data_IF_658170508041
#
_entry.id   IF_658170508041
#
_cell.length_a   1.000
_cell.length_b   1.000
_cell.length_c   1.000
_cell.angle_alpha   90.00
_cell.angle_beta   90.00
_cell.angle_gamma   90.00
#
_symmetry.space_group_name_H-M   'P 1'
#
loop_
_entity.id
_entity.type
_entity.pdbx_description
1 polymer ?
#
# COMPACT_ATOMS: atom_id res chain seq x y z
N UNK A 1 10.44 -7.70 21.56
CA UNK A 1 9.07 -8.14 21.26
C UNK A 1 8.85 -9.46 20.41
N UNK A 2 8.22 -10.47 20.83
CA UNK A 2 8.49 -11.39 19.72
C UNK A 2 6.64 -11.49 19.47
N UNK A 3 6.57 -11.27 17.82
CA UNK A 3 5.22 -11.73 16.72
C UNK A 3 5.20 -12.92 16.94
N UNK A 4 5.37 -14.17 17.37
CA UNK A 4 5.49 -15.42 17.51
C UNK A 4 4.89 -16.06 18.26
N UNK A 5 3.77 -15.72 19.38
CA UNK A 5 3.57 -16.67 20.43
C UNK A 5 1.90 -16.59 20.09
N UNK A 6 1.19 -17.18 19.49
CA UNK A 6 -0.20 -17.35 19.25
C UNK A 6 -0.53 -18.53 19.08
N UNK A 7 -1.23 -19.00 19.73
CA UNK A 7 -1.41 -20.88 20.15
C UNK A 7 -2.99 -21.67 19.09
N UNK A 8 -2.55 -22.48 18.33
CA UNK A 8 -2.95 -23.49 17.18
C UNK A 8 -4.50 -23.73 17.75
N UNK A 9 -5.56 -23.30 17.83
CA UNK A 9 -6.89 -23.86 17.68
C UNK A 9 -7.90 -22.45 16.94
N UNK A 10 -8.42 -22.85 15.87
CA UNK A 10 -9.82 -21.82 15.20
C UNK A 10 -11.24 -22.06 16.10
N UNK A 11 -10.94 -22.38 17.75
CA UNK A 11 -12.09 -22.25 18.57
C UNK A 11 -11.53 -21.61 19.94
N UNK A 12 -11.70 -20.81 20.29
CA UNK A 12 -10.81 -20.13 21.18
C UNK A 12 -11.29 -21.47 22.48
N UNK A 13 -10.35 -21.84 23.77
CA UNK A 13 -10.61 -22.39 24.63
C UNK A 13 -12.05 -22.40 25.27
N UNK A 14 -12.92 -21.64 24.73
CA UNK A 14 -14.37 -21.72 25.60
C UNK A 14 -15.35 -21.81 24.58
N UNK A 15 -14.83 -22.46 23.61
CA UNK A 15 -15.94 -22.80 21.90
C UNK A 15 -16.97 -21.47 21.39
N UNK A 16 -16.56 -20.64 21.68
CA UNK A 16 -17.18 -19.31 21.05
C UNK A 16 -16.73 -19.30 19.60
N UNK A 17 -17.81 -18.87 18.53
CA UNK A 17 -17.79 -18.94 16.69
C UNK A 17 -16.35 -17.65 16.76
N UNK A 18 -15.42 -18.17 15.93
CA UNK A 18 -14.36 -17.44 15.08
C UNK A 18 -14.89 -15.90 15.46
N UNK A 19 -13.51 -15.00 15.60
CA UNK A 19 -14.24 -13.63 15.50
C UNK A 19 -14.57 -13.24 13.79
N UNK A 20 -15.65 -12.60 13.45
CA UNK A 20 -15.99 -12.32 12.32
C UNK A 20 -14.74 -11.44 11.52
N UNK A 21 -13.80 -10.16 12.55
CA UNK A 21 -12.58 -9.34 12.35
C UNK A 21 -11.70 -10.28 12.93
N UNK A 22 -10.29 -10.25 12.45
CA UNK A 22 -9.32 -10.82 12.45
C UNK A 22 -8.49 -8.84 13.32
N UNK A 23 -7.85 -9.27 14.18
CA UNK A 23 -7.14 -7.96 14.43
C UNK A 23 -6.01 -7.26 13.83
N UNK A 24 -7.02 -6.67 12.79
CA UNK A 24 -5.75 -6.51 12.09
C UNK A 24 -6.64 -5.28 10.94
N UNK A 25 -5.73 -4.33 10.93
CA UNK A 25 -6.69 -2.33 10.01
C UNK A 25 -5.21 -2.54 9.15
N UNK A 26 -5.91 -2.37 7.50
CA UNK A 26 -5.65 -1.81 7.19
C UNK A 26 -5.70 -0.78 6.22
N UNK A 27 -4.76 -0.13 5.90
CA UNK A 27 -4.69 1.31 4.90
C UNK A 27 -4.57 1.63 3.99
N UNK A 28 -5.10 1.74 2.64
CA UNK A 28 -4.82 1.14 1.46
C UNK A 28 -5.54 2.12 0.01
N UNK A 29 -4.61 2.40 -0.62
CA UNK A 29 -5.17 3.21 -1.59
C UNK A 29 -5.94 2.08 -3.33
N UNK A 30 -5.58 0.81 -2.53
CA UNK A 30 -6.15 0.05 -3.97
C UNK A 30 -5.14 -0.31 -5.21
N UNK A 31 -4.41 0.26 -5.37
CA UNK A 31 -3.33 0.00 -6.40
C UNK A 31 -2.63 -1.61 -6.69
N UNK A 32 -2.65 -2.10 -7.47
CA UNK A 32 -2.16 -3.66 -7.70
C UNK A 32 -1.64 -4.33 -6.87
N UNK A 33 -0.45 -3.81 -6.25
CA UNK A 33 0.85 -4.58 -4.83
C UNK A 33 0.09 -4.09 -3.53
N UNK A 34 -0.99 -2.80 -3.59
CA UNK A 34 -1.77 -2.94 -2.07
C UNK A 34 -2.60 -3.60 -2.19
N UNK A 35 -3.58 -4.41 -3.20
CA UNK A 35 -4.29 -5.57 -2.57
C UNK A 35 -3.21 -6.78 -2.56
N UNK A 36 -2.15 -6.80 -3.79
CA UNK A 36 -1.15 -8.05 -3.27
C UNK A 36 -1.07 -8.28 -1.89
N UNK A 37 -0.30 -7.21 -1.29
CA UNK A 37 -0.17 -6.93 0.17
C UNK A 37 -0.86 -7.65 1.02
N UNK A 38 -2.15 -6.96 0.80
CA UNK A 38 -3.75 -7.44 1.67
C UNK A 38 -3.99 -8.80 1.46
N UNK A 39 -3.87 -9.21 0.27
CA UNK A 39 -4.48 -10.59 0.30
C UNK A 39 -3.05 -11.50 1.05
N UNK A 40 -1.89 -11.17 0.50
CA UNK A 40 -0.72 -11.97 1.39
C UNK A 40 -0.94 -12.17 3.04
N UNK A 41 -0.62 -10.31 3.29
CA UNK A 41 -1.00 -10.40 4.91
C UNK A 41 -2.43 -10.70 5.76
N UNK A 42 -3.37 -11.14 4.97
CA UNK A 42 -4.92 -11.56 5.36
C UNK A 42 -4.54 -12.92 5.54
N UNK A 43 -4.85 -13.80 4.73
CA UNK A 43 -3.43 -15.30 4.34
C UNK A 43 -2.68 -15.48 5.32
N UNK A 44 -1.07 -15.02 5.50
CA UNK A 44 -0.79 -14.83 6.70
C UNK A 44 -1.04 -15.10 8.14
N UNK A 45 -2.25 -14.02 8.26
CA UNK A 45 -2.54 -14.11 10.08
C UNK A 45 -3.55 -15.34 10.05
N UNK A 46 -4.65 -15.43 8.82
CA UNK A 46 -5.12 -16.43 8.51
C UNK A 46 -4.71 -17.69 9.39
N UNK A 47 -3.13 -18.02 8.76
CA UNK A 47 -2.63 -19.43 9.26
C UNK A 47 -1.94 -19.27 10.80
N UNK A 48 -1.28 -18.06 10.86
CA UNK A 48 -0.70 -17.48 12.41
C UNK A 48 -1.42 -17.82 13.99
N UNK A 49 -3.07 -17.74 13.27
CA UNK A 49 -4.01 -17.63 14.09
C UNK A 49 -5.01 -18.74 14.45
N UNK A 50 -4.59 -20.24 13.22
CA UNK A 50 -5.38 -21.07 13.21
C UNK A 50 -6.14 -20.87 12.61
N UNK A 51 -7.18 -19.92 11.64
CA UNK A 51 -8.27 -19.74 11.49
C UNK A 51 -8.29 -19.82 9.88
N UNK A 52 -7.17 -20.39 9.39
CA UNK A 52 -7.47 -21.18 8.10
C UNK A 52 -8.86 -21.78 7.36
N UNK A 53 -9.23 -21.59 6.28
CA UNK A 53 -11.06 -21.47 5.76
C UNK A 53 -11.94 -20.68 6.85
N UNK A 54 -11.59 -19.91 7.75
CA UNK A 54 -12.58 -19.18 8.54
C UNK A 54 -13.06 -17.92 7.03
N UNK A 55 -13.79 -17.18 8.30
CA UNK A 55 -14.38 -15.89 7.01
C UNK A 55 -13.63 -14.41 7.60
N UNK A 56 -12.93 -14.78 8.58
CA UNK A 56 -12.45 -13.94 9.30
C UNK A 56 -11.79 -12.67 8.49
N UNK A 57 -12.45 -11.26 8.54
CA UNK A 57 -11.76 -10.71 7.78
C UNK A 57 -10.86 -9.43 8.27
N UNK A 58 -9.69 -8.74 7.48
CA UNK A 58 -9.37 -7.50 8.26
C UNK A 58 -10.05 -6.41 8.63
N UNK A 59 -10.36 -5.28 9.30
CA UNK A 59 -10.82 -4.19 8.96
C UNK A 59 -10.03 -3.14 7.67
N UNK A 60 -10.74 -3.02 6.38
CA UNK A 60 -9.74 -2.74 5.60
C UNK A 60 -10.13 -0.82 4.84
N UNK A 61 -9.41 -0.15 4.82
CA UNK A 61 -9.93 1.30 4.59
C UNK A 61 -8.85 1.16 3.32
N UNK A 62 -10.27 1.85 2.33
CA UNK A 62 -9.59 2.26 0.63
C UNK A 62 -9.54 3.41 0.72
N UNK A 63 -8.59 4.47 1.11
CA UNK A 63 -8.44 6.05 0.52
C UNK A 63 -8.41 6.01 -0.71
N UNK A 64 -9.63 6.50 -1.04
CA UNK A 64 -9.84 7.16 -2.36
C UNK A 64 -9.38 8.76 -2.92
N UNK A 65 -8.36 9.03 -3.74
CA UNK A 65 -7.90 10.29 -4.24
C UNK A 65 -8.33 10.70 -5.30
N UNK A 66 -9.64 11.69 -5.41
CA UNK A 66 -10.57 11.63 -6.80
C UNK A 66 -9.53 13.30 -7.16
N UNK A 67 -8.77 13.58 -6.41
CA UNK A 67 -8.00 15.03 -6.83
C UNK A 67 -7.02 14.22 -7.79
N UNK A 68 -6.40 13.35 -7.79
CA UNK A 68 -4.93 13.14 -8.35
C UNK A 68 -4.62 12.06 -9.01
N UNK A 69 -5.43 10.65 -8.20
CA UNK A 69 -5.42 9.41 -8.65
C UNK A 69 -6.53 8.81 -9.39
N UNK A 70 -7.79 8.69 -8.25
CA UNK A 70 -9.04 7.96 -8.73
C UNK A 70 -9.96 8.86 -9.60
N UNK A 71 -9.25 9.34 -10.42
CA UNK A 71 -10.51 10.27 -11.64
C UNK A 71 -10.47 9.16 -12.89
N UNK A 72 -11.69 9.62 -13.75
CA UNK A 72 -12.10 8.63 -14.74
C UNK A 72 -12.65 7.74 -14.40
N UNK A 73 -11.95 6.49 -15.12
CA UNK A 73 -12.45 5.00 -14.84
C UNK A 73 -11.36 4.08 -13.67
N UNK A 74 -10.35 4.86 -12.89
CA UNK A 74 -9.62 4.18 -12.10
C UNK A 74 -9.93 3.67 -10.98
N UNK A 75 -10.83 4.77 -10.12
CA UNK A 75 -11.07 4.02 -9.33
C UNK A 75 -11.99 2.93 -9.09
N UNK A 76 -13.12 2.93 -10.00
CA UNK A 76 -14.13 1.62 -10.50
C UNK A 76 -13.12 0.46 -10.88
N UNK A 77 -11.98 0.52 -11.64
CA UNK A 77 -10.87 -0.59 -11.62
C UNK A 77 -10.22 -0.97 -10.39
N UNK A 78 -10.22 -0.32 -9.30
CA UNK A 78 -9.63 -0.23 -8.34
C UNK A 78 -10.36 -1.17 -7.29
N UNK A 79 -11.64 -0.79 -7.47
CA UNK A 79 -13.15 -1.70 -6.69
C UNK A 79 -12.95 -3.16 -7.14
N UNK A 80 -13.06 -2.90 -8.60
CA UNK A 80 -13.44 -4.23 -9.61
C UNK A 80 -11.91 -5.40 -9.18
N UNK A 81 -10.87 -4.99 -9.28
CA UNK A 81 -9.47 -5.72 -8.79
C UNK A 81 -9.75 -6.06 -7.33
N UNK A 82 -10.22 -4.94 -6.59
CA UNK A 82 -10.26 -5.76 -5.12
C UNK A 82 -11.34 -6.54 -4.68
N UNK A 83 -12.34 -6.68 -5.97
CA UNK A 83 -13.83 -7.82 -6.11
C UNK A 83 -13.11 -9.09 -6.65
N UNK A 84 -11.99 -8.65 -7.58
CA UNK A 84 -11.72 -10.09 -8.09
C UNK A 84 -10.38 -10.64 -7.15
N UNK A 85 -9.64 -10.11 -6.61
CA UNK A 85 -8.19 -10.66 -5.64
C UNK A 85 -8.92 -10.89 -4.46
N UNK A 86 -9.24 -10.24 -3.57
CA UNK A 86 -9.66 -9.86 -1.99
C UNK A 86 -11.40 -10.34 -1.62
N UNK A 87 -12.13 -10.56 -2.66
CA UNK A 87 -13.74 -11.21 -2.66
C UNK A 87 -14.01 -10.09 -1.89
N UNK A 88 -14.19 -8.67 -1.87
CA UNK A 88 -14.86 -8.29 -0.82
C UNK A 88 -15.29 -6.91 -1.77
N UNK A 89 -16.49 -6.82 -1.06
CA UNK A 89 -17.78 -5.83 -1.87
C UNK A 89 -17.32 -4.26 -0.95
N UNK A 90 -17.43 -2.82 -1.76
CA UNK A 90 -17.40 -2.12 -1.34
C UNK A 90 -18.33 -1.29 -0.73
N UNK A 91 -17.97 -1.06 0.58
CA UNK A 91 -19.02 -0.22 1.46
C UNK A 91 -19.68 -1.56 2.48
N UNK A 92 -19.19 -2.46 1.69
CA UNK A 92 -20.29 -3.95 2.85
C UNK A 92 -18.99 -4.42 3.56
N UNK A 93 -18.13 -5.02 3.16
CA UNK A 93 -16.81 -5.64 3.47
C UNK A 93 -15.52 -4.77 3.64
N UNK A 94 -15.09 -3.83 3.05
CA UNK A 94 -14.54 -2.22 3.80
C UNK A 94 -15.11 -0.89 3.18
N UNK A 95 -14.40 0.05 4.27
CA UNK A 95 -15.00 1.10 4.29
C UNK A 95 -13.91 2.09 3.09
N UNK A 96 -14.64 3.01 2.75
CA UNK A 96 -13.98 3.82 1.48
C UNK A 96 -14.28 5.41 2.12
N UNK A 97 -12.76 5.84 2.04
CA UNK A 97 -12.64 7.53 2.75
C UNK A 97 -12.54 8.13 1.80
N UNK A 98 -12.51 9.13 1.16
CA UNK A 98 -11.76 10.02 0.65
C UNK A 98 -12.17 11.64 1.21
N UNK A 99 -11.35 12.88 0.52
CA UNK A 99 -11.45 14.11 1.18
C UNK A 99 -12.40 14.91 0.81
N UNK A 100 -12.80 16.01 1.37
CA UNK A 100 -13.40 16.56 1.31
C UNK A 100 -14.07 17.50 0.24
N UNK A 101 -15.36 16.84 -0.42
CA UNK A 101 -16.06 17.24 -1.88
C UNK A 101 -15.63 18.70 -2.60
N UNK A 102 -15.35 19.79 -1.74
CA UNK A 102 -14.82 20.87 -2.23
C UNK A 102 -13.45 20.89 -3.15
N UNK A 103 -12.85 19.43 -3.19
CA UNK A 103 -11.54 19.74 -3.86
C UNK A 103 -11.78 18.47 -5.00
N UNK A 104 -12.76 18.17 -5.44
CA UNK A 104 -12.74 17.06 -6.58
C UNK A 104 -12.55 17.89 -7.73
N UNK A 105 -12.06 16.83 -8.90
CA UNK A 105 -12.05 17.05 -10.23
C UNK A 105 -13.35 17.38 -10.96
N UNK A 106 -13.75 17.86 -11.82
CA UNK A 106 -14.91 17.60 -12.99
C UNK A 106 -15.18 16.37 -13.37
N UNK A 107 -13.90 15.41 -13.20
CA UNK A 107 -13.63 14.17 -14.40
C UNK A 107 -14.76 12.80 -12.92
N UNK A 108 -14.81 13.73 -11.78
CA UNK A 108 -15.45 12.56 -10.96
C UNK A 108 -16.81 11.49 -11.72
N UNK A 109 -17.01 10.75 -11.72
CA UNK A 109 -17.84 9.79 -11.84
C UNK A 109 -18.81 9.58 -11.35
N UNK A 110 -20.60 8.84 -11.03
CA UNK A 110 -22.04 8.56 -10.46
C UNK A 110 -20.48 7.96 -9.01
N UNK A 111 -20.04 7.15 -9.41
CA UNK A 111 -19.35 6.50 -8.20
C UNK A 111 -19.23 6.97 -7.19
N UNK A 112 -17.96 7.90 -7.50
CA UNK A 112 -17.42 8.82 -6.59
C UNK A 112 -18.56 9.72 -6.02
N UNK A 113 -19.17 10.62 -6.51
CA UNK A 113 -20.22 11.22 -5.89
C UNK A 113 -20.75 10.18 -5.05
N UNK A 114 -21.40 9.49 -5.32
CA UNK A 114 -21.74 7.93 -3.85
C UNK A 114 -21.13 8.27 -3.12
N UNK A 115 -19.91 7.53 -3.12
CA UNK A 115 -18.54 7.82 -2.13
C UNK A 115 -18.25 8.78 -0.93
N UNK A 116 -18.38 10.08 -1.92
CA UNK A 116 -18.81 11.36 -1.15
C UNK A 116 -19.77 11.17 -0.14
N UNK A 117 -21.12 11.20 -0.81
CA UNK A 117 -22.40 11.25 0.12
C UNK A 117 -22.65 10.52 1.18
N UNK A 118 -21.92 9.10 0.91
CA UNK A 118 -21.53 8.23 2.06
C UNK A 118 -20.31 8.30 2.99
N UNK A 119 -19.34 9.28 2.63
CA UNK A 119 -18.31 9.62 3.56
C UNK A 119 -18.47 9.68 5.24
N UNK A 120 -19.79 9.73 5.97
CA UNK A 120 -20.16 10.16 7.09
C UNK A 120 -20.27 9.30 8.09
N UNK A 121 -21.28 8.13 6.87
CA UNK A 121 -21.55 7.01 6.84
C UNK A 121 -20.55 6.00 7.09
N UNK A 122 -19.38 6.16 6.33
CA UNK A 122 -18.10 4.89 6.06
C UNK A 122 -17.36 5.55 7.66
N UNK A 123 -16.99 6.39 7.68
CA UNK A 123 -16.26 6.70 9.00
C UNK A 123 -16.47 6.88 10.08
N UNK A 124 -18.23 6.40 10.20
CA UNK A 124 -19.02 5.84 11.47
C UNK A 124 -18.96 4.53 11.23
N UNK A 125 -19.03 3.94 10.26
CA UNK A 125 -19.00 2.13 10.41
C UNK A 125 -17.74 1.79 10.20
N UNK A 126 -16.02 2.34 9.80
CA UNK A 126 -14.94 2.22 10.39
C UNK A 126 -14.59 2.18 11.42
N UNK A 127 -15.01 3.48 12.62
CA UNK A 127 -14.72 3.64 13.55
C UNK A 127 -15.41 2.36 14.91
N UNK A 128 -16.97 1.91 14.48
CA UNK A 128 -17.26 0.80 15.03
C UNK A 128 -15.97 -0.65 14.34
N UNK A 129 -16.00 -0.58 13.54
CA UNK A 129 -14.87 -2.14 13.08
C UNK A 129 -13.55 -1.39 14.04
N UNK A 130 -12.93 -0.60 13.98
CA UNK A 130 -11.83 -0.42 15.06
C UNK A 130 -11.67 -0.61 15.91
N UNK A 131 -13.52 -0.22 16.66
CA UNK A 131 -13.70 -0.54 18.64
C UNK A 131 -14.17 -1.82 18.47
N UNK A 132 -14.48 -2.47 17.37
CA UNK A 132 -14.73 -3.95 17.63
C UNK A 132 -13.23 -4.89 18.04
N UNK A 133 -12.36 -4.42 16.85
CA UNK A 133 -11.05 -5.58 16.82
C UNK A 133 -9.74 -4.52 17.82
N UNK A 134 -10.01 -3.01 18.24
CA UNK A 134 -9.49 -2.96 19.40
C UNK A 134 -9.84 -3.10 20.86
N UNK A 135 -11.04 -3.53 20.83
CA UNK A 135 -11.83 -3.91 22.29
C UNK A 135 -11.30 -5.50 22.84
N UNK A 136 -10.61 -6.17 21.84
CA UNK A 136 -10.23 -7.38 22.19
C UNK A 136 -9.60 -7.38 22.77
N UNK A 137 -8.72 -8.52 23.59
CA UNK A 137 -7.82 -8.90 24.73
C UNK A 137 -6.20 -8.67 23.30
N UNK A 138 -6.19 -8.99 22.33
CA UNK A 138 -5.24 -9.60 21.43
C UNK A 138 -4.53 -7.23 21.24
N UNK A 139 -3.69 -7.84 20.81
CA UNK A 139 -2.99 -6.77 19.55
C UNK A 139 -3.07 -6.58 18.59
N UNK A 140 -3.29 -5.36 17.63
CA UNK A 140 -3.83 -5.15 16.64
C UNK A 140 -2.61 -4.79 15.92
N UNK A 141 -2.59 -5.60 14.65
CA UNK A 141 -1.65 -4.82 13.55
C UNK A 141 -2.27 -4.07 12.44
N UNK A 142 -1.72 -2.95 12.27
CA UNK A 142 -2.13 -1.82 11.62
C UNK A 142 -0.94 -1.49 10.41
N UNK A 143 -1.39 -2.19 9.31
CA UNK A 143 -1.14 -1.66 8.43
C UNK A 143 -1.02 -0.13 7.82
N UNK A 144 0.04 0.59 7.05
CA UNK A 144 -0.43 1.73 6.57
C UNK A 144 0.00 1.74 5.17
N UNK A 145 -0.47 1.42 4.18
CA UNK A 145 0.34 0.80 2.70
C UNK A 145 0.14 2.19 1.40
N UNK A 146 -0.79 3.07 2.04
CA UNK A 146 -1.29 4.57 1.13
C UNK A 146 -0.41 5.84 1.75
N UNK A 147 -1.03 7.11 0.51
CA UNK A 147 -0.57 7.95 1.75
C UNK A 147 -1.82 8.46 2.25
N UNK A 148 -1.35 9.01 3.68
CA UNK A 148 -2.46 9.91 4.35
C UNK A 148 -3.36 10.71 3.58
N UNK A 149 -3.00 11.37 3.06
CA UNK A 149 -4.03 12.95 2.29
C UNK A 149 -4.62 13.78 2.98
N UNK A 150 -4.33 13.29 4.45
CA UNK A 150 -5.47 13.74 5.98
C UNK A 150 -6.36 13.14 6.05
N UNK A 151 -6.45 11.80 5.31
CA UNK A 151 -7.90 10.70 5.61
C UNK A 151 -7.09 9.88 7.17
N UNK A 152 -6.47 9.81 7.08
CA UNK A 152 -6.11 9.22 8.98
C UNK A 152 -6.02 10.27 9.56
N UNK A 153 -5.88 11.60 9.17
CA UNK A 153 -6.35 12.32 10.78
C UNK A 153 -8.07 12.70 10.78
N UNK A 154 -8.81 12.69 9.48
CA UNK A 154 -10.23 12.14 9.54
C UNK A 154 -10.58 10.95 10.34
N UNK A 155 -9.73 9.73 10.26
CA UNK A 155 -10.09 8.89 10.97
C UNK A 155 -10.31 8.78 12.78
N UNK A 156 -9.17 9.51 12.93
CA UNK A 156 -9.42 10.03 14.41
C UNK A 156 -10.09 11.42 15.04
N UNK A 157 -10.47 12.10 14.08
CA UNK A 157 -12.04 13.24 14.53
C UNK A 157 -12.89 12.22 14.70
N UNK A 158 -13.17 11.00 13.72
CA UNK A 158 -14.91 10.14 14.05
C UNK A 158 -14.12 9.52 15.47
N UNK A 159 -12.87 9.12 15.51
CA UNK A 159 -12.80 8.08 16.59
C UNK A 159 -12.83 8.75 18.26
N UNK A 160 -12.56 10.38 18.16
CA UNK A 160 -12.29 11.20 18.97
C UNK A 160 -13.64 12.10 19.71
N UNK A 161 -13.33 12.43 21.04
CA UNK A 161 -14.84 13.42 21.38
C UNK A 161 -14.83 14.76 20.52
N UNK A 162 -14.02 14.60 19.44
CA UNK A 162 -13.28 15.91 18.88
C UNK A 162 -14.53 16.13 17.59
N UNK A 163 -15.47 15.35 17.51
CA UNK A 163 -16.82 15.42 16.32
C UNK A 163 -17.31 16.38 16.33
N UNK A 164 -17.44 17.06 17.71
CA UNK A 164 -17.95 18.54 18.13
C UNK A 164 -17.30 19.86 17.80
N UNK A 165 -16.00 19.31 17.00
CA UNK A 165 -15.21 20.83 16.45
C UNK A 165 -15.47 21.02 14.89
N UNK A 166 -15.51 20.00 13.94
CA UNK A 166 -16.08 20.49 13.03
C UNK A 166 -17.35 19.83 12.69
N UNK A 167 -18.32 21.00 11.84
CA UNK A 167 -19.66 21.27 11.65
C UNK A 167 -19.96 20.20 10.42
N UNK A 168 -19.22 19.22 9.78
CA UNK A 168 -19.12 18.51 9.18
C UNK A 168 -19.12 17.01 9.72
N UNK A 169 -18.81 16.72 11.10
CA UNK A 169 -19.14 15.34 11.36
C UNK A 169 -20.13 15.72 12.87
N UNK A 170 -20.76 16.76 13.19
CA UNK A 170 -21.80 17.07 13.74
C UNK A 170 -22.99 15.96 14.22
N UNK A 171 -22.94 15.19 12.95
CA UNK A 171 -23.89 14.47 12.91
C UNK A 171 -23.85 13.03 13.42
N UNK A 172 -22.19 12.59 13.21
CA UNK A 172 -21.50 11.41 13.93
C UNK A 172 -21.42 11.36 15.34
N UNK A 173 -22.55 11.09 16.08
CA UNK A 173 -22.91 10.81 17.31
C UNK A 173 -21.78 10.31 17.62
N UNK A 174 -20.94 10.72 18.53
CA UNK A 174 -19.44 9.59 19.35
C UNK A 174 -19.91 8.28 19.99
N UNK A 175 -20.19 7.60 19.34
CA UNK A 175 -20.89 6.38 19.82
C UNK A 175 -19.31 5.63 20.76
N UNK A 176 -18.09 5.43 20.15
CA UNK A 176 -17.22 4.97 20.75
C UNK A 176 -15.92 5.98 20.92
N UNK A 177 -16.35 6.75 22.48
CA UNK A 177 -15.06 7.87 22.37
C UNK A 177 -13.67 6.98 23.24
N UNK A 178 -13.81 5.71 23.45
CA UNK A 178 -13.00 4.99 24.10
C UNK A 178 -12.17 4.26 22.74
N UNK A 179 -12.93 4.31 21.70
CA UNK A 179 -11.82 3.41 20.65
C UNK A 179 -10.93 3.89 19.92
N UNK A 180 -10.44 5.23 19.76
CA UNK A 180 -9.30 5.26 19.57
C UNK A 180 -7.61 5.59 20.77
N UNK A 181 -8.54 5.70 21.62
CA UNK A 181 -7.69 5.63 23.04
C UNK A 181 -7.43 3.99 23.18
N UNK A 182 -8.22 2.79 23.23
CA UNK A 182 -7.49 1.55 22.55
C UNK A 182 -6.99 0.91 21.83
N UNK A 183 -7.19 1.54 20.89
CA UNK A 183 -6.22 1.34 19.69
C UNK A 183 -4.57 2.38 19.64
N UNK A 184 -4.79 2.92 20.42
CA UNK A 184 -3.37 3.26 20.76
C UNK A 184 -2.63 2.63 21.60
N UNK A 185 -3.13 1.84 22.44
CA UNK A 185 -2.97 0.61 23.39
C UNK A 185 -2.33 -0.23 23.14
N UNK A 186 -2.99 -0.80 22.36
CA UNK A 186 -2.91 -2.12 21.48
C UNK A 186 -2.24 -2.13 19.86
N UNK A 187 -1.98 -0.96 19.03
CA UNK A 187 -1.62 -1.26 17.92
C UNK A 187 0.01 -1.46 17.88
N UNK A 188 -0.02 -2.16 17.33
CA UNK A 188 1.59 -2.38 15.88
C UNK A 188 1.36 -1.52 14.87
N UNK A 189 1.87 -0.36 14.71
CA UNK A 189 2.20 0.41 13.30
C UNK A 189 3.15 -0.58 12.17
N UNK A 190 2.98 -0.69 11.44
CA UNK A 190 3.61 -1.18 10.21
C UNK A 190 3.23 -0.25 8.83
N UNK A 191 4.09 0.78 8.94
CA UNK A 191 4.34 2.08 7.67
C UNK A 191 4.81 1.36 6.56
N UNK A 192 4.64 1.65 5.19
CA UNK A 192 4.99 1.85 3.96
C UNK A 192 5.43 3.43 3.95
N UNK A 193 6.63 3.29 3.59
CA UNK A 193 7.05 4.95 3.12
C UNK A 193 8.53 5.26 2.09
N UNK A 194 6.90 4.72 0.87
CA UNK A 194 7.86 5.21 -0.65
C UNK A 194 7.58 6.70 -1.03
N UNK A 195 8.30 7.01 -1.33
CA UNK A 195 8.13 9.19 -1.66
C UNK A 195 6.76 9.00 -2.10
N UNK A 196 6.40 8.25 -2.68
CA UNK A 196 4.85 8.67 -2.97
C UNK A 196 3.98 8.78 -1.53
N UNK A 197 4.26 8.15 -0.86
CA UNK A 197 3.14 7.82 0.45
C UNK A 197 3.88 8.65 1.06
N UNK A 198 4.98 9.27 1.71
CA UNK A 198 5.67 10.45 2.26
C UNK A 198 5.47 12.06 1.82
N UNK A 199 5.24 11.61 0.30
CA UNK A 199 4.61 13.19 -0.06
C UNK A 199 3.35 13.62 0.13
N UNK A 200 2.58 12.51 0.69
CA UNK A 200 0.73 12.15 0.42
C UNK A 200 0.77 12.83 1.43
N UNK A 201 1.24 12.98 2.50
CA UNK A 201 1.18 12.45 4.32
C UNK A 201 1.04 14.28 4.69
N UNK A 202 -0.40 14.72 5.44
CA UNK A 202 -0.58 15.73 5.85
C UNK A 202 0.27 15.81 7.34
N UNK A 203 0.54 17.19 8.05
CA UNK A 203 0.29 17.24 9.64
C UNK A 203 -0.72 16.46 10.03
N UNK A 204 -1.84 16.37 9.82
CA UNK A 204 -3.69 15.75 10.83
C UNK A 204 -2.64 14.30 10.64
N UNK A 205 -2.47 13.82 9.34
CA UNK A 205 -1.79 12.53 9.30
C UNK A 205 -0.61 12.01 10.39
N UNK A 206 0.26 12.45 10.35
CA UNK A 206 1.46 12.47 11.20
C UNK A 206 1.05 12.57 12.55
N UNK A 207 0.11 13.37 13.51
CA UNK A 207 -0.46 13.18 14.24
C UNK A 207 -1.24 11.91 14.99
N UNK A 208 -1.92 11.71 13.74
CA UNK A 208 -2.45 10.54 13.88
C UNK A 208 -1.47 9.49 14.36
N UNK A 209 -0.57 8.98 13.48
CA UNK A 209 0.26 8.33 13.28
C UNK A 209 1.26 8.25 14.64
N UNK A 210 1.63 9.43 15.11
CA UNK A 210 2.30 9.90 16.08
C UNK A 210 1.81 9.68 17.65
N UNK A 211 0.19 9.43 17.42
CA UNK A 211 -0.72 8.92 18.50
C UNK A 211 -1.04 7.29 18.60
N UNK A 212 -0.93 6.65 17.71
CA UNK A 212 -1.45 5.09 17.60
C UNK A 212 0.15 4.26 17.49
N UNK A 213 1.03 5.17 17.42
CA UNK A 213 2.79 4.42 16.96
C UNK A 213 3.26 4.69 18.88
N UNK A 214 2.32 4.95 19.93
CA UNK A 214 2.73 6.02 21.25
C UNK A 214 3.58 4.37 21.83
N UNK A 215 2.70 3.40 22.00
CA UNK A 215 2.66 2.18 22.86
C UNK A 215 3.92 1.36 22.55
N UNK A 216 4.09 1.34 21.11
CA UNK A 216 5.08 0.76 20.27
C UNK A 216 5.90 1.06 19.22
N UNK A 217 7.29 0.59 18.84
CA UNK A 217 7.98 0.98 18.11
C UNK A 217 6.86 0.92 16.96
N UNK A 218 7.08 2.18 15.83
CA UNK A 218 6.84 2.36 14.71
C UNK A 218 7.45 1.23 13.80
N UNK A 219 6.93 0.43 12.75
CA UNK A 219 7.74 -0.66 12.05
C UNK A 219 7.87 0.59 10.19
N UNK A 220 8.76 0.56 10.20
CA UNK A 220 8.91 2.18 9.11
C UNK A 220 9.57 1.05 7.60
N UNK A 221 8.57 0.73 6.87
CA UNK A 221 9.22 -0.18 5.74
C UNK A 221 9.50 0.60 4.44
N UNK A 222 10.61 0.53 3.65
CA UNK A 222 10.79 0.71 2.43
C UNK A 222 11.24 0.10 1.47
N UNK A 223 10.76 -0.31 0.39
CA UNK A 223 11.75 -1.07 -0.57
C UNK A 223 13.06 -0.94 -1.08
N UNK A 224 13.62 0.56 -0.74
CA UNK A 224 14.87 1.20 -1.27
C UNK A 224 15.55 0.21 0.04
N UNK A 225 15.31 0.44 1.39
CA UNK A 225 15.87 0.36 2.59
C UNK A 225 16.31 -1.39 2.66
N UNK A 226 14.98 -2.04 2.53
CA UNK A 226 14.32 -3.04 2.96
C UNK A 226 15.50 -4.08 2.03
N UNK A 227 15.88 -3.97 0.65
CA UNK A 227 16.11 -4.42 -0.02
C UNK A 227 18.31 -4.02 0.03
N UNK A 228 18.33 -3.22 0.99
CA UNK A 228 19.90 -2.85 0.92
C UNK A 228 20.17 -1.95 0.34
N UNK A 229 19.48 -1.10 -0.25
CA UNK A 229 19.53 0.94 -0.53
C UNK A 229 20.52 0.34 -2.15
N UNK A 230 21.79 1.07 -2.27
CA UNK A 230 22.15 1.19 -3.43
C UNK A 230 22.56 -0.58 -3.75
N UNK A 231 22.88 -1.01 -2.71
CA UNK A 231 23.29 -2.51 -3.12
C UNK A 231 22.67 -3.72 -3.19
N UNK A 232 20.98 -3.31 -3.57
CA UNK A 232 19.86 -4.01 -4.02
C UNK A 232 20.41 -5.12 -5.52
N UNK A 233 19.67 -6.26 -5.40
CA UNK A 233 19.45 -6.77 -6.09
C UNK A 233 18.71 -6.37 -7.28
N UNK A 234 19.56 -6.14 -8.57
CA UNK A 234 18.50 -5.75 -9.94
C UNK A 234 16.86 -6.78 -10.17
N UNK A 235 16.93 -7.47 -9.37
CA UNK A 235 15.73 -8.60 -9.57
C UNK A 235 14.46 -8.14 -8.99
N UNK A 236 15.37 -7.09 -7.86
CA UNK A 236 13.98 -6.35 -6.47
C UNK A 236 13.46 -5.07 -7.00
N UNK A 237 13.67 -4.47 -8.30
CA UNK A 237 13.65 -3.52 -8.85
C UNK A 237 12.13 -3.27 -9.17
N UNK A 238 11.40 -4.38 -9.41
CA UNK A 238 9.77 -4.35 -9.27
C UNK A 238 8.83 -5.50 -9.30
N UNK A 239 8.05 -5.69 -9.38
CA UNK A 239 7.01 -6.92 -9.57
C UNK A 239 7.19 -7.70 -10.69
N UNK A 240 7.54 -6.96 -11.76
CA UNK A 240 8.13 -7.86 -13.05
C UNK A 240 9.10 -8.58 -12.55
N UNK A 241 9.90 -7.69 -12.49
CA UNK A 241 11.66 -8.30 -12.37
C UNK A 241 11.39 -9.61 -10.66
N UNK A 242 10.72 -9.49 -10.38
CA UNK A 242 11.15 -10.19 -9.04
C UNK A 242 9.85 -10.77 -8.54
N UNK A 243 9.08 -11.56 -9.74
CA UNK A 243 7.37 -12.24 -9.49
C UNK A 243 8.42 -13.42 -10.35
N UNK A 244 7.77 -14.67 -10.48
CA UNK A 244 7.77 -15.82 -11.65
C UNK A 244 7.73 -15.47 -13.25
N UNK A 245 7.83 -16.15 -14.02
CA UNK A 245 7.08 -15.98 -15.67
C UNK A 245 6.26 -16.57 -15.47
N UNK A 246 5.17 -16.86 -14.07
CA UNK A 246 4.11 -17.97 -14.56
C UNK A 246 3.46 -17.28 -13.79
N UNK A 247 3.85 -15.92 -13.13
CA UNK A 247 2.75 -15.26 -12.02
C UNK A 247 1.39 -15.28 -12.94
N UNK A 248 1.88 -14.27 -13.60
CA UNK A 248 0.44 -14.17 -14.83
C UNK A 248 -0.05 -15.08 -15.15
N UNK A 249 0.36 -16.09 -15.56
CA UNK A 249 -0.50 -17.69 -15.96
C UNK A 249 -1.41 -18.31 -14.33
N UNK A 250 -0.84 -18.40 -13.80
CA UNK A 250 -1.39 -18.56 -12.27
C UNK A 250 -2.54 -17.97 -11.22
N UNK A 251 -2.52 -16.48 -11.98
CA UNK A 251 -3.49 -15.76 -11.84
C UNK A 251 -4.51 -16.16 -12.30
N UNK A 252 -4.31 -16.05 -13.65
CA UNK A 252 -5.42 -16.31 -14.70
C UNK A 252 -6.28 -17.54 -14.29
N UNK A 253 -5.51 -18.35 -13.91
CA UNK A 253 -6.22 -19.64 -13.22
C UNK A 253 -7.47 -19.95 -12.34
N UNK A 254 -6.62 -19.02 -11.14
CA UNK A 254 -7.10 -18.48 -10.36
C UNK A 254 -8.88 -17.93 -10.32
N UNK A 255 -8.87 -16.38 -11.58
CA UNK A 255 -9.55 -15.81 -11.80
C UNK A 255 -8.92 -14.89 -13.42
N UNK A 256 -10.26 -15.80 -14.09
CA UNK A 256 -9.86 -15.43 -15.36
C UNK A 256 -9.90 -13.88 -15.54
N UNK A 257 -10.87 -13.14 -14.94
CA UNK A 257 -10.92 -11.60 -15.41
C UNK A 257 -10.26 -10.45 -14.03
N UNK A 258 -9.20 -11.63 -13.76
CA UNK A 258 -8.14 -10.65 -12.55
C UNK A 258 -7.10 -9.79 -13.61
N UNK A 259 -6.93 -10.31 -14.07
CA UNK A 259 -5.55 -10.16 -15.09
C UNK A 259 -6.05 -9.14 -16.41
N UNK A 260 -7.41 -9.38 -16.76
CA UNK A 260 -7.99 -8.06 -17.22
C UNK A 260 -8.23 -7.10 -16.86
N UNK A 261 -8.69 -7.24 -15.45
CA UNK A 261 -8.85 -6.12 -14.68
C UNK A 261 -7.56 -5.14 -14.67
N UNK A 262 -6.23 -5.91 -14.32
CA UNK A 262 -5.27 -5.16 -13.72
C UNK A 262 -4.77 -5.11 -15.55
N UNK A 263 -4.70 -5.43 -16.34
CA UNK A 263 -4.52 -4.48 -17.58
C UNK A 263 -4.87 -3.33 -18.17
N UNK A 264 -6.42 -3.34 -18.21
CA UNK A 264 -7.20 -2.25 -17.90
C UNK A 264 -6.82 -0.96 -17.09
N UNK A 265 -6.66 -1.37 -15.71
CA UNK A 265 -6.04 -0.21 -15.17
C UNK A 265 -5.19 0.39 -14.75
N UNK A 266 -4.08 -0.68 -15.36
CA UNK A 266 -1.93 -0.55 -15.91
C UNK A 266 -2.16 0.25 -17.33
N UNK A 267 -3.18 0.04 -17.72
CA UNK A 267 -3.53 1.13 -18.86
C UNK A 267 -3.75 2.59 -18.75
N UNK A 268 -4.67 2.99 -18.08
CA UNK A 268 -4.84 4.08 -17.69
C UNK A 268 -4.02 4.50 -16.36
N UNK A 269 -3.75 4.21 -15.39
CA UNK A 269 -3.07 4.35 -14.04
C UNK A 269 -1.78 4.53 -14.69
N UNK A 270 -1.31 3.48 -14.86
CA UNK A 270 0.63 3.17 -15.00
C UNK A 270 0.80 4.14 -16.20
N UNK A 271 0.11 3.97 -17.78
CA UNK A 271 0.22 4.91 -18.63
C UNK A 271 0.02 6.26 -18.41
N UNK A 272 -0.47 7.33 -17.49
CA UNK A 272 -0.44 8.24 -17.27
C UNK A 272 1.41 8.39 -16.36
N UNK A 273 1.81 8.15 -16.24
CA UNK A 273 2.59 7.90 -15.40
C UNK A 273 4.13 7.71 -16.40
N UNK A 274 3.81 7.75 -18.17
CA UNK A 274 4.67 7.95 -18.80
C UNK A 274 4.26 8.07 -20.25
N UNK A 275 2.99 8.95 -20.25
CA UNK A 275 2.33 9.73 -21.25
C UNK A 275 3.25 10.60 -21.75
N UNK A 276 3.37 11.04 -22.84
CA UNK A 276 4.25 12.19 -23.13
C UNK A 276 4.11 13.22 -22.79
N UNK A 277 2.66 13.94 -22.33
CA UNK A 277 2.86 15.25 -21.23
C UNK A 277 3.03 15.02 -19.95
N UNK A 278 3.80 14.22 -19.37
CA UNK A 278 3.95 13.35 -18.28
C UNK A 278 5.48 14.67 -17.75
N UNK A 279 5.20 15.54 -17.08
CA UNK A 279 5.93 16.33 -16.69
C UNK A 279 7.81 15.66 -15.67
N UNK A 280 7.41 14.39 -15.30
CA UNK A 280 8.17 13.68 -14.87
C UNK A 280 8.87 12.63 -15.33
N UNK A 281 8.27 12.11 -16.53
CA UNK A 281 8.98 11.52 -17.70
C UNK A 281 10.27 11.48 -18.18
N UNK A 282 11.56 12.68 -17.82
CA UNK A 282 12.48 12.61 -18.07
C UNK A 282 13.12 13.53 -16.84
N UNK A 283 12.69 13.43 -15.67
CA UNK A 283 13.06 13.97 -14.55
C UNK A 283 14.56 13.77 -13.96
N UNK A 284 15.34 15.16 -13.92
CA UNK A 284 16.84 14.73 -13.54
C UNK A 284 17.54 14.54 -14.64
N UNK A 285 16.75 14.57 -16.06
CA UNK A 285 17.58 14.95 -17.33
C UNK A 285 16.92 16.13 -17.97
N UNK A 286 17.76 16.70 -18.78
CA UNK A 286 17.32 18.06 -19.79
C UNK A 286 17.86 17.39 -21.23
N UNK A 287 16.80 17.50 -21.99
CA UNK A 287 16.74 16.87 -23.79
C UNK A 287 17.17 18.25 -24.21
N UNK A 288 18.09 18.23 -25.37
CA UNK A 288 18.48 19.02 -26.09
C UNK A 288 17.38 19.03 -27.53
N UNK A 289 17.84 20.49 -28.23
CA UNK A 289 16.77 20.90 -28.78
C UNK A 289 16.08 20.15 -30.31
N UNK A 290 17.63 19.30 -30.44
CA UNK A 290 16.96 17.66 -31.93
C UNK A 290 16.49 16.48 -31.03
N UNK A 291 16.83 16.45 -29.08
CA UNK A 291 16.25 15.35 -28.90
C UNK A 291 14.81 15.31 -28.27
N UNK A 292 14.37 16.55 -28.31
CA UNK A 292 13.09 17.14 -27.74
C UNK A 292 12.01 17.12 -29.17
N UNK A 293 12.57 17.78 -29.97
CA UNK A 293 12.09 17.82 -31.80
C UNK A 293 11.61 16.25 -32.27
N UNK A 294 12.92 15.12 -31.97
CA UNK A 294 12.52 14.01 -32.23
C UNK A 294 11.35 13.26 -31.29
N UNK A 295 10.89 13.47 -30.02
CA UNK A 295 10.42 13.08 -28.91
C UNK A 295 8.98 13.57 -29.77
N UNK A 296 8.71 15.05 -29.78
CA UNK A 296 7.65 15.34 -30.29
C UNK A 296 7.08 15.20 -31.64
N UNK A 297 7.65 14.78 -32.33
CA UNK A 297 7.44 14.64 -33.78
C UNK A 297 7.52 13.27 -34.02
N UNK A 298 7.97 12.38 -33.35
CA UNK A 298 8.41 11.15 -33.74
C UNK A 298 7.63 9.89 -32.61
N UNK A 299 7.75 10.15 -31.74
CA UNK A 299 7.74 9.18 -30.44
C UNK A 299 6.65 9.56 -29.97
N UNK A 300 6.29 10.89 -29.48
CA UNK A 300 4.89 11.09 -28.71
C UNK A 300 3.90 11.14 -29.37
N UNK A 301 3.40 11.19 -30.56
CA UNK A 301 2.03 11.11 -31.21
C UNK A 301 2.02 9.58 -31.71
N UNK A 302 2.81 8.64 -31.21
CA UNK A 302 2.43 7.52 -31.34
C UNK A 302 1.59 6.63 -29.92
N UNK A 303 1.36 7.61 -29.06
CA UNK A 303 0.63 7.18 -27.82
C UNK A 303 -0.78 7.77 -27.85
N UNK A 304 -0.97 8.57 -29.06
CA UNK A 304 -2.23 8.53 -29.37
C UNK A 304 -3.42 7.67 -30.42
N UNK A 305 -1.03 7.12 -31.24
CA UNK A 305 -1.83 6.62 -32.83
C UNK A 305 -3.20 4.93 -32.40
N UNK A 306 -3.14 4.01 -31.25
CA UNK A 306 -3.19 2.79 -31.30
C UNK A 306 -2.95 2.47 -29.60
N UNK A 307 -2.41 1.31 -29.38
CA UNK A 307 -2.02 0.87 -28.33
C UNK A 307 -1.16 1.42 -28.04
N UNK A 308 -0.94 1.49 -26.35
CA UNK A 308 0.13 2.48 -25.78
C UNK A 308 1.56 1.57 -25.80
N UNK A 309 1.24 0.38 -26.45
CA UNK A 309 2.94 -0.60 -26.42
C UNK A 309 3.73 -0.13 -27.59
N UNK A 310 3.20 0.30 -28.63
CA UNK A 310 3.71 1.44 -29.63
C UNK A 310 4.63 2.22 -29.60
N UNK A 311 4.09 3.17 -28.73
CA UNK A 311 4.13 4.30 -28.14
C UNK A 311 5.80 3.84 -27.43
N UNK A 312 5.32 3.06 -26.44
CA UNK A 312 6.65 2.79 -25.46
C UNK A 312 7.60 1.68 -26.06
N UNK A 313 7.30 0.44 -27.08
CA UNK A 313 8.13 0.20 -28.14
C UNK A 313 9.33 1.26 -28.51
N UNK A 314 8.77 2.31 -29.48
CA UNK A 314 9.43 3.15 -30.17
C UNK A 314 10.15 4.06 -28.76
N UNK A 315 10.25 4.51 -27.44
CA UNK A 315 10.69 5.08 -26.47
C UNK A 315 12.22 4.44 -26.28
N UNK A 316 11.32 3.10 -25.92
CA UNK A 316 12.78 1.89 -25.33
C UNK A 316 13.67 1.86 -26.44
N UNK A 317 13.19 1.62 -27.47
CA UNK A 317 14.03 1.11 -28.95
C UNK A 317 15.06 2.84 -29.14
N UNK A 318 14.60 4.14 -28.80
CA UNK A 318 15.54 5.45 -28.71
C UNK A 318 16.44 5.32 -27.82
N UNK A 319 17.51 6.40 -28.08
CA UNK A 319 18.80 6.77 -27.23
C UNK A 319 17.66 7.63 -26.19
N UNK A 320 17.00 8.03 -26.45
CA UNK A 320 15.87 8.82 -24.99
C UNK A 320 16.03 8.06 -23.84
N UNK A 321 15.75 6.68 -24.21
CA UNK A 321 15.19 5.66 -23.08
C UNK A 321 16.37 6.11 -22.41
N UNK A 322 17.32 6.07 -21.88
CA UNK A 322 18.78 6.36 -20.93
C UNK A 322 18.11 7.47 -20.27
N UNK A 323 17.31 8.34 -20.97
CA UNK A 323 17.37 10.01 -19.87
C UNK A 323 16.00 9.70 -19.23
N UNK A 324 14.90 8.56 -20.17
CA UNK A 324 13.75 8.66 -18.71
C UNK A 324 13.99 8.14 -17.55
N UNK A 325 13.24 8.80 -16.79
CA UNK A 325 13.26 8.56 -14.96
C UNK A 325 13.75 7.19 -15.05
N UNK A 326 14.62 6.90 -14.01
CA UNK A 326 15.19 5.53 -13.81
C UNK A 326 13.75 4.64 -13.13
N UNK A 327 12.90 4.78 -12.37
CA UNK A 327 11.84 4.63 -11.64
C UNK A 327 10.70 4.38 -12.91
N UNK A 328 10.43 4.87 -14.39
CA UNK A 328 9.48 5.04 -15.21
C UNK A 328 10.31 3.68 -16.00
N UNK A 329 10.96 3.75 -16.42
CA UNK A 329 12.39 2.59 -17.34
C UNK A 329 11.64 1.78 -17.43
N UNK A 330 11.32 1.11 -15.54
CA UNK A 330 10.79 -0.88 -16.08
C UNK A 330 9.49 -0.23 -16.29
N UNK A 331 8.33 0.60 -16.01
CA UNK A 331 6.60 0.43 -16.92
C UNK A 331 6.71 0.67 -18.71
N UNK A 332 7.88 1.59 -18.72
CA UNK A 332 8.02 1.65 -20.21
C UNK A 332 8.37 0.42 -21.26
N UNK A 333 9.51 -0.46 -20.10
CA UNK A 333 10.18 -1.75 -20.93
C UNK A 333 8.80 -2.90 -20.60
N UNK A 334 7.40 -2.55 -19.64
CA UNK A 334 6.17 -3.57 -19.31
C UNK A 334 5.29 -3.33 -20.58
N UNK A 335 5.50 -2.18 -20.87
CA UNK A 335 4.25 -1.75 -21.82
C UNK A 335 4.90 -1.74 -23.30
N UNK A 336 6.50 -1.49 -23.60
CA UNK A 336 7.06 -2.34 -25.03
C UNK A 336 6.96 -3.59 -24.52
N UNK A 337 6.53 -4.07 -23.94
CA UNK A 337 7.00 -5.81 -24.24
C UNK A 337 5.60 -6.13 -23.99
N UNK A 338 4.26 -5.60 -23.85
CA UNK A 338 3.14 -5.96 -23.89
C UNK A 338 2.83 -6.38 -22.52
N UNK A 339 3.34 -6.48 -21.64
CA UNK A 339 2.85 -6.48 -19.83
C UNK A 339 2.44 -5.65 -19.46
N UNK A 340 2.46 -5.81 -17.77
CA UNK A 340 1.94 -4.43 -17.22
C UNK A 340 3.12 -5.02 -16.28
N UNK A 341 3.31 -3.90 -15.29
CA UNK A 341 4.73 -3.69 -14.40
C UNK A 341 3.71 -3.61 -13.19
N UNK A 342 4.26 -4.12 -12.03
CA UNK A 342 3.39 -3.52 -10.66
C UNK A 342 4.28 -3.14 -9.54
N UNK A 343 4.28 -2.02 -8.96
CA UNK A 343 5.53 -1.70 -8.11
C UNK A 343 5.67 -2.96 -7.08
N UNK A 344 6.72 -3.71 -6.52
CA UNK A 344 7.23 -4.55 -5.31
C UNK A 344 6.68 -4.01 -3.71
N UNK A 345 6.43 -2.28 -3.67
CA UNK A 345 6.34 -1.70 -2.94
C UNK A 345 5.60 -2.07 -1.64
N UNK A 346 4.50 -2.34 -1.67
CA UNK A 346 3.78 -2.54 -0.12
C UNK A 346 4.01 -4.31 0.29
N UNK A 347 4.41 -4.82 -0.71
CA UNK A 347 4.46 -6.11 -0.49
C UNK A 347 5.49 -6.32 0.29
N UNK A 348 6.77 -5.71 0.50
CA UNK A 348 7.61 -5.76 1.29
C UNK A 348 6.98 -5.35 3.17
N UNK A 349 5.96 -5.12 2.97
CA UNK A 349 5.28 -5.16 4.35
C UNK A 349 4.62 -6.66 4.59
N UNK A 350 4.53 -8.01 3.78
CA UNK A 350 4.13 -9.25 3.91
C UNK A 350 5.60 -9.28 3.82
N UNK A 351 6.76 -9.45 3.05
CA UNK A 351 7.71 -10.34 3.10
C UNK A 351 8.66 -9.87 4.86
N UNK A 352 8.71 -8.86 4.99
CA UNK A 352 8.79 -8.19 6.47
C UNK A 352 8.20 -9.54 7.84
N UNK A 353 7.51 -9.36 7.50
CA UNK A 353 6.47 -10.35 8.56
C UNK A 353 7.35 -11.70 8.13
N UNK A 354 6.96 -12.14 7.00
CA UNK A 354 7.72 -13.58 7.21
C UNK A 354 8.80 -14.06 7.33
N UNK A 355 9.93 -12.72 6.86
CA UNK A 355 10.91 -13.09 7.39
C UNK A 355 11.15 -13.11 9.39
N UNK A 356 10.71 -12.07 9.74
CA UNK A 356 10.57 -11.46 11.11
C UNK A 356 10.02 -13.14 12.01
N UNK A 357 9.18 -13.75 11.19
CA UNK A 357 8.79 -14.93 11.78
C UNK A 357 9.55 -16.18 11.37
N UNK A 358 10.23 -16.40 10.29
CA UNK A 358 10.12 -17.55 9.54
C UNK A 358 12.15 -17.83 9.59
N UNK A 359 12.61 -16.45 9.34
CA UNK A 359 14.22 -16.22 9.27
C UNK A 359 14.66 -15.03 9.72
N UNK A 360 14.59 -14.87 11.18
CA UNK A 360 14.79 -13.34 11.82
C UNK A 360 16.27 -12.68 11.74
N UNK A 361 17.26 -14.04 11.52
CA UNK A 361 18.20 -13.75 11.52
C UNK A 361 18.85 -13.28 9.92
N UNK A 362 18.00 -12.95 9.33
CA UNK A 362 18.53 -12.21 7.82
C UNK A 362 17.86 -10.75 7.56
N UNK A 363 17.16 -10.24 8.62
CA UNK A 363 17.23 -9.13 8.98
C UNK A 363 17.91 -8.07 10.05
N UNK A 364 18.37 -7.12 9.34
CA UNK A 364 19.24 -5.89 10.37
C UNK A 364 17.83 -4.84 10.91
N UNK A 365 18.37 -4.92 11.97
CA UNK A 365 17.45 -3.95 12.91
C UNK A 365 16.38 -4.00 13.51
N UNK A 366 15.94 -5.44 12.71
CA UNK A 366 14.30 -5.54 13.11
C UNK A 366 13.91 -5.67 14.68
N UNK A 367 15.16 -6.25 15.34
CA UNK A 367 14.90 -6.16 16.92
C UNK A 367 16.03 -5.45 17.77
N UNK A 368 16.41 -4.06 17.23
CA UNK A 368 17.05 -3.14 17.80
C UNK A 368 16.50 -2.69 18.75
N UNK A 369 17.51 -1.12 19.48
CA UNK A 369 16.76 -0.23 20.02
C UNK A 369 16.11 0.65 19.04
N UNK A 370 16.59 0.76 18.06
CA UNK A 370 15.62 2.07 17.29
C UNK A 370 16.29 3.08 17.41
N UNK A 371 15.27 4.21 16.78
CA UNK A 371 15.61 5.47 17.07
C UNK A 371 14.24 6.19 17.22
N UNK A 372 14.35 7.91 16.56
CA UNK A 372 13.24 8.72 16.81
C UNK A 372 13.00 8.71 15.23
N UNK A 373 11.70 8.53 14.38
CA UNK A 373 11.51 8.42 13.33
C UNK A 373 11.55 9.57 13.16
N UNK A 374 11.69 10.10 11.83
CA UNK A 374 11.97 11.62 10.67
C UNK A 374 11.39 11.23 9.29
N UNK A 375 10.43 12.15 8.73
CA UNK A 375 10.27 12.29 7.85
C UNK A 375 10.29 13.77 6.94
N UNK A 376 10.09 13.84 5.61
CA UNK A 376 10.40 14.53 4.60
C UNK A 376 9.63 14.87 3.67
N UNK A 377 8.46 15.29 3.97
CA UNK A 377 7.35 14.88 3.09
C UNK A 377 7.75 15.89 1.50
N UNK A 378 8.30 16.60 1.54
CA UNK A 378 8.73 17.67 0.24
C UNK A 378 9.29 16.40 -0.96
N UNK A 379 9.94 15.97 0.07
CA UNK A 379 11.37 15.24 -0.72
C UNK A 379 10.96 13.72 -1.02
N UNK A 380 9.87 13.36 -0.41
CA UNK A 380 9.16 11.99 0.08
C UNK A 380 10.22 11.07 0.67
N UNK A 381 10.87 11.02 1.83
CA UNK A 381 11.84 10.34 2.48
C UNK A 381 11.59 10.36 4.19
N UNK A 382 12.22 9.13 4.65
CA UNK A 382 11.89 9.13 5.73
C UNK A 382 12.74 8.23 6.72
N UNK A 383 13.00 7.99 7.54
CA UNK A 383 14.28 7.26 8.01
C UNK A 383 14.23 7.30 9.73
N UNK A 384 15.26 6.85 10.36
CA UNK A 384 15.62 6.41 11.76
C UNK A 384 16.50 7.60 11.68
N UNK A 385 16.00 8.00 13.37
CA UNK A 385 17.27 9.54 13.76
C UNK A 385 18.26 8.37 14.75
N UNK A 386 19.25 8.38 15.30
CA UNK A 386 20.35 7.77 16.39
C UNK A 386 21.29 9.01 16.19
N UNK A 387 22.19 8.70 17.12
CA UNK A 387 23.66 9.43 17.81
C UNK A 387 24.21 9.31 16.46
N UNK A 388 24.15 8.29 15.76
CA UNK A 388 25.24 8.10 15.21
C UNK A 388 24.91 8.54 13.55
N UNK A 389 23.79 8.33 13.51
CA UNK A 389 23.22 8.77 12.17
C UNK A 389 21.53 10.10 12.37
N UNK A 390 22.01 10.96 12.55
CA UNK A 390 21.17 12.22 12.78
C UNK A 390 20.33 12.35 11.60
N UNK A 391 19.24 12.60 12.25
CA UNK A 391 18.05 13.62 10.90
C UNK A 391 18.58 14.27 10.16
N UNK A 392 18.13 14.09 8.70
CA UNK A 392 18.84 15.57 7.65
C UNK A 392 18.07 16.60 8.51
N UNK A 393 18.66 17.65 7.96
CA UNK A 393 18.35 19.66 8.87
C UNK A 393 16.70 19.54 8.35
N UNK A 394 16.06 19.30 7.25
CA UNK A 394 14.77 19.71 6.49
C UNK A 394 14.20 18.50 6.72
N UNK A 395 14.23 17.41 7.51
CA UNK A 395 13.60 16.53 8.14
C UNK A 395 12.63 16.34 9.20
N UNK A 396 11.40 16.40 9.57
CA UNK A 396 10.74 16.41 10.74
C UNK A 396 11.19 15.44 11.50
N UNK A 397 11.47 15.37 12.85
CA UNK A 397 11.73 14.97 13.67
C UNK A 397 10.35 14.63 14.44
N UNK A 398 9.58 13.40 14.83
CA UNK A 398 8.09 13.32 15.14
C UNK A 398 8.20 12.67 16.89
N UNK A 399 9.18 12.52 17.27
CA UNK A 399 8.86 12.14 18.75
C UNK A 399 8.65 10.57 18.74
N UNK A 400 8.66 10.40 18.02
CA UNK A 400 8.33 8.60 17.79
C UNK A 400 9.65 7.65 18.12
N UNK A 401 9.39 6.72 18.53
CA UNK A 401 10.47 5.42 18.67
C UNK A 401 10.18 4.35 17.46
N UNK A 402 11.18 4.63 16.30
CA UNK A 402 10.82 3.44 14.80
C UNK A 402 12.12 2.66 14.75
N UNK A 403 11.76 1.47 14.26
CA UNK A 403 12.41 0.50 13.48
C UNK A 403 12.50 0.78 12.29
N UNK A 404 13.70 0.18 11.43
CA UNK A 404 13.46 0.60 9.43
C UNK A 404 14.33 -0.84 9.48
N UNK A 405 13.67 -1.89 9.57
CA UNK A 405 14.21 -3.42 9.00
C UNK A 405 15.14 -3.45 7.62
N UNK A 406 15.88 -4.12 7.51
CA UNK A 406 16.66 -4.32 5.97
C UNK A 406 17.34 -5.80 6.14
N UNK A 407 17.73 -6.18 5.05
CA UNK A 407 17.93 -7.78 4.75
C UNK A 407 19.61 -7.19 5.12
N UNK A 408 19.89 -8.40 5.59
CA UNK A 408 21.31 -8.78 5.83
C UNK A 408 22.48 -8.98 5.03
N UNK A 409 22.11 -9.59 3.87
CA UNK A 409 22.73 -9.68 2.38
C UNK A 409 21.56 -9.42 1.21
N UNK A 410 21.56 -8.39 1.07
CA UNK A 410 20.64 -8.06 -0.45
C UNK A 410 20.77 -8.69 -1.27
N UNK A 411 21.91 -9.72 -1.75
CA UNK A 411 22.43 -10.31 -3.20
C UNK A 411 22.17 -11.66 -2.93
N UNK A 412 21.73 -12.43 -1.78
CA UNK A 412 21.49 -13.44 -1.41
C UNK A 412 20.04 -14.45 -2.41
N UNK A 413 21.13 -14.66 -3.53
CA UNK A 413 20.20 -15.29 -4.96
C UNK A 413 19.15 -16.62 -4.08
N UNK A 414 19.09 -17.08 -3.16
CA UNK A 414 18.91 -18.46 -2.48
C UNK A 414 17.69 -17.61 -1.94
N UNK A 415 17.77 -16.77 -0.95
CA UNK A 415 17.10 -16.18 0.22
C UNK A 415 16.14 -14.90 -0.60
N UNK A 416 16.47 -14.66 -1.41
CA UNK A 416 15.66 -13.42 -2.61
C UNK A 416 14.40 -14.53 -3.77
N UNK A 417 14.97 -16.03 -3.73
CA UNK A 417 13.96 -16.59 -4.40
C UNK A 417 12.95 -17.43 -3.33
N UNK A 418 13.60 -17.91 -2.42
CA UNK A 418 12.33 -17.93 -0.92
C UNK A 418 11.43 -16.34 -0.95
N UNK A 419 11.62 -15.49 -0.58
CA UNK A 419 10.87 -14.68 -0.91
C UNK A 419 9.85 -14.49 -1.97
N UNK A 420 10.73 -14.70 -3.04
CA UNK A 420 9.34 -14.79 -4.30
C UNK A 420 8.52 -15.65 -4.23
N UNK A 421 9.03 -16.51 -4.04
CA UNK A 421 8.03 -17.85 -4.06
C UNK A 421 6.89 -17.78 -2.79
N UNK A 422 7.44 -17.40 -2.11
CA UNK A 422 6.21 -17.07 -0.58
C UNK A 422 5.52 -15.85 -1.26
N UNK A 423 5.98 -14.56 -1.58
CA UNK A 423 4.93 -13.53 -2.37
C UNK A 423 3.62 -14.42 -3.55
N UNK A 424 4.01 -15.57 -3.92
CA UNK A 424 3.32 -15.90 -4.74
C UNK A 424 2.25 -16.47 -4.41
N UNK A 425 2.78 -17.69 -3.40
CA UNK A 425 2.42 -19.04 -2.76
C UNK A 425 1.62 -17.81 -1.63
N UNK A 426 1.19 -16.82 -1.42
CA UNK A 426 0.45 -16.29 -0.21
C UNK A 426 -1.00 -15.54 -1.44
N UNK A 427 -0.42 -15.31 -1.73
CA UNK A 427 -1.33 -14.78 -2.90
C UNK A 427 -2.31 -15.57 -3.43
N UNK A 428 -1.80 -16.45 -4.36
CA UNK A 428 -2.81 -17.85 -4.81
C UNK A 428 -3.19 -18.35 -3.81
N UNK A 429 -2.85 -18.87 -2.66
CA UNK A 429 -3.18 -19.03 -1.67
C UNK A 429 -5.06 -18.36 -1.24
N UNK A 430 -4.94 -17.08 -1.11
CA UNK A 430 -5.77 -16.53 -0.85
C UNK A 430 -6.93 -16.09 -1.70
N UNK A 431 -6.53 -16.09 -2.91
CA UNK A 431 -7.41 -16.39 -4.10
C UNK A 431 -8.71 -17.68 -4.50
N UNK A 432 -7.28 -18.73 -4.19
CA UNK A 432 -7.88 -20.06 -4.04
C UNK A 432 -9.21 -20.38 -2.98
N UNK A 433 -8.53 -19.64 -2.01
CA UNK A 433 -10.14 -19.78 -0.68
C UNK A 433 -11.33 -19.05 -0.96
N UNK A 434 -10.53 -18.06 -1.39
CA UNK A 434 -12.09 -17.43 -1.91
C UNK A 434 -13.42 -18.04 -3.28
N UNK A 435 -12.36 -18.24 -4.14
CA UNK A 435 -12.45 -18.31 -5.23
C UNK A 435 -13.16 -20.27 -5.58
N UNK A 436 -12.51 -21.09 -4.57
CA UNK A 436 -12.97 -22.36 -4.03
C UNK A 436 -13.32 -23.07 -2.97
N UNK A 437 -14.91 -22.18 -2.60
CA UNK A 437 -14.86 -22.41 -0.86
C UNK A 437 -15.03 -24.00 -0.41
#
# INVERSE_FOLDING_TARGET
MRLGEWLPSGKDKEGKEPADLLPLVIYSDFEVDDLMAIAQIWEWKLERLGLKGSKARPVIICAADFVHKDGCTVFEKKLLMARLMLGLEPCRDFQIICPDIAKCDATVRPLAESVLSCRASSLAALAEEINQVASGESDVDFYIIAPGRGQLGDVRLVMSHLSKLSPQFSTVETRYPSAFERLCKSAHVVMYTGSFNTTGTQPRDLEYLCKVAQSKPLIDISKFIFFGRADADPVTASADSFASPTLAMKLSEASELLPAAIVLFAEEFQGNLIRPTSWTLFRGHTLTEEETKRFQETIAPLADSGPFQKYAEALMNDPLFQKVASYKQSTVKAFALGTCDAPLCDEVCFLFEWCLANCPESLLDAQGDGGEWWIDPENGFSGIATEAHPAPERARRLGVRALQPSMKDPKDQAFLQKMRDVLEEYVLKHMDSHWNP
#
